data_IF_246560580178
#
_entry.id   IF_246560580178
#
_cell.length_a   1.000
_cell.length_b   1.000
_cell.length_c   1.000
_cell.angle_alpha   90.00
_cell.angle_beta   90.00
_cell.angle_gamma   90.00
#
_symmetry.space_group_name_H-M   'P 1'
#
loop_
_entity.id
_entity.type
_entity.pdbx_description
1 polymer ?
#
# COMPACT_ATOMS: atom_id res chain seq x y z
N UNK A 1 5.82 24.50 -16.12
CA UNK A 1 5.82 23.36 -14.90
C UNK A 1 4.40 23.40 -14.59
N UNK A 2 3.69 24.43 -13.89
CA UNK A 2 1.93 24.39 -13.94
C UNK A 2 1.04 23.78 -14.26
N UNK A 3 1.39 23.83 -15.88
CA UNK A 3 0.61 23.44 -17.01
C UNK A 3 0.53 22.17 -16.69
N UNK A 4 1.64 21.39 -17.09
CA UNK A 4 1.97 19.85 -17.12
C UNK A 4 1.24 19.03 -16.07
N UNK A 5 1.48 19.88 -14.64
CA UNK A 5 1.00 19.51 -13.82
C UNK A 5 -0.46 19.62 -13.60
N UNK A 6 -1.22 20.77 -13.39
CA UNK A 6 -3.25 20.37 -14.01
C UNK A 6 -3.45 19.28 -14.92
N UNK A 7 -2.93 19.24 -16.05
CA UNK A 7 -2.89 17.93 -17.36
C UNK A 7 -3.13 16.75 -16.36
N UNK A 8 -1.78 16.77 -15.69
CA UNK A 8 -1.58 15.26 -14.91
C UNK A 8 -2.65 14.65 -13.75
N UNK A 9 -2.74 15.80 -12.86
CA UNK A 9 -4.32 15.77 -11.99
C UNK A 9 -5.31 15.51 -13.19
N UNK A 10 -5.58 16.09 -14.04
CA UNK A 10 -6.85 15.71 -14.75
C UNK A 10 -6.65 14.48 -15.22
N UNK A 11 -5.62 14.00 -15.75
CA UNK A 11 -5.88 12.40 -15.95
C UNK A 11 -6.26 11.70 -14.56
N UNK A 12 -5.12 11.95 -13.71
CA UNK A 12 -5.76 11.31 -12.72
C UNK A 12 -6.51 10.62 -11.98
N UNK A 13 -7.78 11.54 -12.09
CA UNK A 13 -9.13 12.36 -11.83
C UNK A 13 -9.94 11.12 -12.42
N UNK A 14 -9.86 11.52 -13.74
CA UNK A 14 -10.58 10.69 -15.03
C UNK A 14 -10.12 9.15 -14.40
N UNK A 15 -9.27 8.94 -14.84
CA UNK A 15 -8.50 7.38 -14.50
C UNK A 15 -9.05 7.19 -13.06
N UNK A 16 -9.37 7.72 -12.49
CA UNK A 16 -9.97 7.23 -10.71
C UNK A 16 -11.23 6.75 -10.83
N UNK A 17 -11.77 7.98 -11.49
CA UNK A 17 -13.09 7.50 -11.98
C UNK A 17 -13.45 6.38 -12.88
N UNK A 18 -12.96 6.61 -14.03
CA UNK A 18 -13.36 5.21 -15.03
C UNK A 18 -11.76 4.03 -14.49
N UNK A 19 -11.18 3.50 -14.03
CA UNK A 19 -10.29 2.33 -13.94
C UNK A 19 -10.06 2.05 -12.30
N UNK A 20 -9.31 2.80 -11.45
CA UNK A 20 -9.53 2.09 -10.38
C UNK A 20 -10.34 0.80 -9.41
N UNK A 21 -11.69 1.01 -9.67
CA UNK A 21 -12.41 0.14 -9.38
C UNK A 21 -12.39 -1.26 -8.83
N UNK A 22 -11.70 -1.74 -10.07
CA UNK A 22 -11.13 -3.33 -9.88
C UNK A 22 -10.01 -3.50 -9.36
N UNK A 23 -8.94 -2.42 -9.42
CA UNK A 23 -7.37 -2.99 -9.64
C UNK A 23 -7.24 -2.45 -8.07
N UNK A 24 -8.25 -1.34 -7.34
CA UNK A 24 -8.12 -1.35 -5.55
C UNK A 24 -8.59 -2.38 -5.00
N UNK A 25 -9.71 -3.53 -5.89
CA UNK A 25 -10.19 -4.16 -5.05
C UNK A 25 -9.32 -5.87 -5.35
N UNK A 26 -8.37 -5.90 -6.21
CA UNK A 26 -7.13 -6.62 -6.16
C UNK A 26 -6.07 -6.68 -5.46
N UNK A 27 -5.77 -5.11 -5.56
CA UNK A 27 -4.80 -4.72 -4.71
C UNK A 27 -4.77 -4.34 -2.77
N UNK A 28 -6.52 -3.99 -2.75
CA UNK A 28 -6.86 -4.61 -1.28
C UNK A 28 -6.85 -6.51 -0.75
N UNK A 29 -6.62 -7.01 -1.37
CA UNK A 29 -6.24 -8.53 -1.76
C UNK A 29 -5.38 -8.61 -1.14
N UNK A 30 -4.21 -8.17 -1.89
CA UNK A 30 -2.97 -8.43 -1.54
C UNK A 30 -2.45 -7.84 -0.77
N UNK A 31 -2.84 -6.27 -0.20
CA UNK A 31 -2.44 -5.41 0.91
C UNK A 31 -2.88 -6.62 2.17
N UNK A 32 -4.04 -7.15 2.25
CA UNK A 32 -4.61 -7.93 3.67
C UNK A 32 -3.63 -9.39 3.82
N UNK A 33 -3.19 -9.65 2.61
CA UNK A 33 -1.92 -10.40 2.94
C UNK A 33 -0.89 -10.46 3.45
N UNK A 34 -0.19 -9.48 3.03
CA UNK A 34 0.85 -8.63 3.40
C UNK A 34 0.85 -7.98 4.92
N UNK A 35 -0.50 -7.97 5.22
CA UNK A 35 -0.63 -7.45 6.50
C UNK A 35 -0.36 -8.45 7.25
N UNK A 36 -1.15 -9.61 7.09
CA UNK A 36 -0.80 -10.71 8.30
C UNK A 36 0.48 -11.44 8.25
N UNK A 37 0.90 -11.59 6.90
CA UNK A 37 2.62 -11.73 7.51
C UNK A 37 3.33 -10.45 7.72
N UNK A 38 3.37 -9.59 7.88
CA UNK A 38 3.84 -8.22 8.71
C UNK A 38 3.38 -8.17 10.17
N UNK A 39 2.34 -8.90 10.34
CA UNK A 39 1.84 -9.31 12.34
C UNK A 39 2.31 -10.61 12.10
N UNK A 40 2.88 -11.32 11.92
CA UNK A 40 3.60 -12.81 11.97
C UNK A 40 4.90 -12.42 12.38
N UNK A 41 5.31 -11.94 11.26
CA UNK A 41 7.13 -11.23 11.79
C UNK A 41 6.96 -10.91 12.68
N UNK A 42 6.01 -9.68 12.93
CA UNK A 42 6.38 -8.10 13.86
C UNK A 42 6.03 -9.16 15.39
N UNK A 43 5.11 -10.30 15.50
CA UNK A 43 5.41 -11.08 17.12
C UNK A 43 6.30 -11.96 16.75
N UNK A 44 6.84 -12.49 15.91
CA UNK A 44 7.84 -13.29 16.08
C UNK A 44 9.59 -12.09 16.31
N UNK A 45 9.23 -11.29 15.88
CA UNK A 45 10.30 -10.23 16.07
C UNK A 45 9.93 -9.47 17.46
N UNK A 46 8.83 -9.65 18.01
CA UNK A 46 8.36 -8.89 19.55
C UNK A 46 9.41 -10.09 20.35
N UNK A 47 8.98 -11.43 20.13
CA UNK A 47 9.13 -12.48 21.03
C UNK A 47 10.79 -12.80 21.27
N UNK A 48 11.19 -12.96 20.00
CA UNK A 48 12.77 -13.35 19.69
C UNK A 48 13.52 -12.29 19.74
N UNK A 49 13.08 -10.69 19.54
CA UNK A 49 14.08 -9.75 18.90
C UNK A 49 14.49 -9.05 20.33
N UNK A 50 13.78 -9.75 21.57
CA UNK A 50 14.11 -9.04 23.13
C UNK A 50 15.00 -9.51 23.83
N UNK A 51 16.53 -10.29 22.62
CA UNK A 51 17.18 -10.03 23.13
C UNK A 51 18.31 -9.21 22.89
N UNK A 52 18.28 -7.51 23.35
CA UNK A 52 19.28 -7.21 23.18
C UNK A 52 20.66 -7.29 23.00
N UNK A 53 21.37 -7.20 22.16
CA UNK A 53 22.65 -6.78 21.64
C UNK A 53 23.03 -6.01 21.69
N UNK A 54 23.68 -6.03 23.36
CA UNK A 54 24.13 -4.64 23.73
C UNK A 54 25.65 -4.75 23.07
#
# INVERSE_FOLDING_TARGET
MLYWAFVFLLIAIVAAVFGFGGIVAAAAGIAKVLFFVFIVLFVIGLIFGRRSRV
#
